data_IF_969330773133
#
_entry.id   IF_969330773133
#
_cell.length_a   1.000
_cell.length_b   1.000
_cell.length_c   1.000
_cell.angle_alpha   90.00
_cell.angle_beta   90.00
_cell.angle_gamma   90.00
#
_symmetry.space_group_name_H-M   'P 1'
#
loop_
_entity.id
_entity.type
_entity.pdbx_description
1 polymer ?
#
# COMPACT_ATOMS: atom_id res chain seq x y z
N UNK A 1 -18.84 -18.12 -7.26
CA UNK A 1 -18.78 -16.07 -7.48
C UNK A 1 -17.54 -16.03 -6.29
N UNK A 2 -16.63 -15.79 -6.84
CA UNK A 2 -14.89 -16.12 -6.38
C UNK A 2 -15.12 -14.78 -4.60
N UNK A 3 -15.75 -13.89 -4.87
CA UNK A 3 -16.26 -12.89 -4.21
C UNK A 3 -17.12 -13.42 -2.64
N UNK A 4 -17.77 -14.10 -3.07
CA UNK A 4 -18.51 -15.31 -1.68
C UNK A 4 -17.74 -16.11 -1.64
N UNK A 5 -16.75 -16.91 -2.09
CA UNK A 5 -15.76 -17.75 -1.52
C UNK A 5 -14.86 -17.02 -0.63
N UNK A 6 -14.47 -15.76 -0.91
CA UNK A 6 -13.20 -15.14 -0.06
C UNK A 6 -14.04 -14.86 1.40
N UNK A 7 -15.32 -14.75 1.42
CA UNK A 7 -15.16 -14.64 3.22
C UNK A 7 -15.57 -16.02 3.86
N UNK A 8 -15.51 -17.28 2.88
CA UNK A 8 -14.73 -18.69 3.89
C UNK A 8 -13.35 -18.75 4.47
N UNK A 9 -12.54 -17.59 3.80
CA UNK A 9 -11.27 -17.67 4.47
C UNK A 9 -10.87 -16.39 4.81
N UNK A 10 -10.82 -16.29 6.32
CA UNK A 10 -10.95 -15.63 7.30
C UNK A 10 -9.33 -14.71 7.05
N UNK A 11 -9.37 -13.63 7.04
CA UNK A 11 -8.42 -12.58 7.02
C UNK A 11 -7.76 -12.47 5.23
N UNK A 12 -8.52 -13.33 4.06
CA UNK A 12 -7.99 -12.83 2.79
C UNK A 12 -8.90 -11.87 2.68
N UNK A 13 -10.20 -11.46 2.93
CA UNK A 13 -11.00 -10.18 2.64
C UNK A 13 -10.77 -9.14 3.25
N UNK A 14 -10.39 -9.46 4.42
CA UNK A 14 -9.49 -8.10 5.15
C UNK A 14 -8.18 -7.65 4.87
N UNK A 15 -7.68 -8.78 4.18
CA UNK A 15 -6.20 -8.12 3.59
C UNK A 15 -7.09 -7.47 1.90
N UNK A 16 -7.38 -8.19 1.29
CA UNK A 16 -7.72 -7.15 -0.04
C UNK A 16 -8.64 -5.74 0.25
N UNK A 17 -9.57 -5.57 1.23
CA UNK A 17 -9.69 -4.45 1.70
C UNK A 17 -9.07 -3.24 2.24
N UNK A 18 -7.49 -4.29 2.82
CA UNK A 18 -6.79 -3.21 3.30
C UNK A 18 -5.44 -2.56 2.22
N UNK A 19 -5.81 -3.83 1.53
CA UNK A 19 -4.67 -3.78 0.02
C UNK A 19 -5.53 -2.72 -0.93
N UNK A 20 -6.64 -2.60 -0.84
CA UNK A 20 -7.39 -1.57 -1.77
C UNK A 20 -6.77 0.11 -0.90
N UNK A 21 -6.65 0.34 -0.17
CA UNK A 21 -6.47 1.02 0.29
C UNK A 21 -5.06 1.98 0.29
N UNK A 22 -4.24 1.10 0.55
CA UNK A 22 -2.86 1.53 0.45
C UNK A 22 -2.16 1.13 -0.95
N UNK A 23 -2.84 0.60 -1.86
CA UNK A 23 -2.57 0.62 -3.44
C UNK A 23 -3.10 1.72 -3.75
N UNK A 24 -4.19 1.74 -3.60
CA UNK A 24 -5.28 3.43 -3.79
C UNK A 24 -3.95 4.91 -3.58
N UNK A 25 -3.77 4.59 -2.17
CA UNK A 25 -2.81 6.06 -1.41
C UNK A 25 -1.48 5.91 -2.27
N UNK A 26 -0.41 4.75 -2.49
CA UNK A 26 0.64 4.55 -2.94
C UNK A 26 0.74 4.59 -4.31
N UNK A 27 -0.38 4.55 -5.20
CA UNK A 27 -0.40 4.33 -6.52
C UNK A 27 -0.91 6.52 -6.91
N UNK A 28 -1.72 6.75 -6.00
CA UNK A 28 -2.12 8.18 -6.05
C UNK A 28 -0.74 9.27 -6.01
N UNK A 29 0.06 9.15 -4.68
CA UNK A 29 1.06 9.81 -3.93
C UNK A 29 1.89 9.48 -5.58
N UNK A 30 2.90 8.43 -6.12
CA UNK A 30 3.34 8.52 -7.46
C UNK A 30 3.09 8.93 -8.32
N UNK A 31 1.65 8.96 -8.88
CA UNK A 31 0.93 9.47 -9.73
C UNK A 31 1.15 11.36 -9.66
N UNK A 32 1.21 11.63 -8.40
CA UNK A 32 0.72 13.37 -8.33
C UNK A 32 1.98 14.10 -6.93
N UNK A 33 2.30 13.10 -6.86
CA UNK A 33 3.84 13.86 -6.31
C UNK A 33 5.11 14.91 -7.04
N UNK A 34 4.79 14.57 -8.01
CA UNK A 34 5.43 15.95 -9.11
C UNK A 34 5.21 16.93 -8.70
N UNK A 35 4.11 16.98 -9.11
CA UNK A 35 3.36 18.06 -9.09
C UNK A 35 2.69 19.08 -7.50
N UNK A 36 2.93 17.97 -6.72
CA UNK A 36 3.20 18.48 -5.16
C UNK A 36 4.53 19.28 -4.85
N UNK A 37 5.17 18.31 -5.25
CA UNK A 37 6.84 18.55 -4.52
C UNK A 37 6.97 20.52 -5.57
N UNK A 38 6.51 20.42 -6.82
CA UNK A 38 6.54 21.72 -7.74
C UNK A 38 5.86 23.29 -6.99
N UNK A 39 4.46 22.75 -6.88
CA UNK A 39 3.82 23.44 -6.40
C UNK A 39 3.26 24.17 -4.96
N UNK A 40 3.46 23.03 -3.74
CA UNK A 40 3.45 22.83 -2.44
C UNK A 40 4.48 23.28 -2.29
N UNK A 41 5.84 22.95 -2.29
CA UNK A 41 7.23 22.74 -1.38
C UNK A 41 7.58 23.58 -2.56
N UNK A 42 7.74 24.08 -3.68
CA UNK A 42 7.89 25.55 -4.36
C UNK A 42 9.37 24.95 -4.81
N UNK A 43 9.97 23.77 -5.13
CA UNK A 43 10.80 23.30 -6.27
C UNK A 43 10.82 23.07 -7.40
N UNK A 44 11.63 23.89 -8.24
CA UNK A 44 11.92 24.02 -9.15
C UNK A 44 11.70 22.47 -10.10
N UNK A 45 11.45 22.29 -11.38
CA UNK A 45 11.12 21.45 -12.36
C UNK A 45 12.53 20.15 -12.01
N UNK A 46 13.70 20.99 -11.85
CA UNK A 46 14.34 20.16 -12.09
C UNK A 46 14.88 19.41 -10.44
N UNK A 47 14.63 20.14 -9.82
CA UNK A 47 14.83 19.50 -8.37
C UNK A 47 13.11 18.60 -7.45
N UNK A 48 12.32 18.90 -9.01
CA UNK A 48 11.23 18.02 -8.34
C UNK A 48 11.85 16.09 -9.23
N UNK A 49 12.69 16.06 -10.49
CA UNK A 49 13.35 15.17 -11.11
C UNK A 49 13.86 14.94 -9.91
N UNK A 50 14.85 15.30 -9.46
CA UNK A 50 16.15 14.76 -8.48
C UNK A 50 15.07 13.86 -6.82
N UNK A 51 14.19 14.66 -6.92
CA UNK A 51 13.61 14.32 -5.63
C UNK A 51 13.02 12.37 -6.07
N UNK A 52 12.41 13.13 -7.02
CA UNK A 52 12.04 11.10 -8.16
C UNK A 52 13.10 10.05 -8.31
N UNK A 53 14.25 10.82 -8.59
CA UNK A 53 15.32 9.40 -8.16
C UNK A 53 15.90 9.64 -7.63
N UNK A 54 15.83 10.39 -6.33
CA UNK A 54 16.16 9.94 -4.73
C UNK A 54 15.15 8.45 -4.30
N UNK A 55 14.25 8.68 -4.44
CA UNK A 55 13.06 7.96 -3.93
C UNK A 55 13.22 6.26 -5.07
N UNK A 56 13.28 6.84 -6.11
CA UNK A 56 13.64 5.41 -6.93
C UNK A 56 14.99 4.91 -6.42
N UNK A 57 15.71 5.49 -6.17
CA UNK A 57 17.36 5.02 -5.82
C UNK A 57 16.98 4.04 -4.40
N UNK A 58 16.81 5.12 -3.36
CA UNK A 58 16.24 4.20 -2.23
C UNK A 58 15.38 3.16 -2.32
N UNK A 59 14.50 3.00 -3.23
CA UNK A 59 13.51 1.71 -3.42
C UNK A 59 14.18 0.56 -3.91
N UNK A 60 15.09 0.92 -4.77
CA UNK A 60 16.06 -0.55 -5.22
C UNK A 60 17.19 -0.85 -4.01
N UNK A 61 18.13 -0.14 -3.42
CA UNK A 61 18.48 -0.44 -2.22
C UNK A 61 17.94 -1.28 -1.11
N UNK A 62 16.50 -0.16 -0.97
CA UNK A 62 15.58 -0.59 0.19
C UNK A 62 15.02 -2.37 -0.02
N UNK A 63 15.03 -2.68 -1.52
CA UNK A 63 14.36 -3.63 -1.96
C UNK A 63 14.97 -4.89 -1.57
N UNK A 64 16.34 -4.69 -1.76
CA UNK A 64 17.15 -6.03 -0.73
C UNK A 64 17.29 -6.48 0.51
N UNK A 65 16.68 -5.41 1.54
CA UNK A 65 16.86 -4.93 2.88
C UNK A 65 15.76 -5.55 2.61
N UNK A 66 14.41 -4.95 2.50
CA UNK A 66 13.22 -5.42 2.54
C UNK A 66 12.91 -7.01 2.82
N UNK A 67 13.68 -7.57 1.29
CA UNK A 67 13.58 -8.93 1.29
C UNK A 67 14.36 -9.68 2.14
N UNK A 68 15.36 -9.13 2.60
CA UNK A 68 15.50 -10.23 4.09
C UNK A 68 14.71 -10.32 5.39
N UNK A 69 14.51 -8.86 5.28
CA UNK A 69 13.68 -8.79 6.81
C UNK A 69 11.99 -9.17 6.26
N UNK A 70 11.65 -9.24 4.98
CA UNK A 70 10.02 -10.34 4.92
C UNK A 70 10.21 -11.99 5.28
N UNK A 71 11.79 -12.54 4.82
CA UNK A 71 12.23 -14.03 5.12
C UNK A 71 12.13 -14.05 6.64
N UNK A 72 12.78 -12.97 7.58
CA UNK A 72 13.22 -13.52 8.77
C UNK A 72 11.74 -13.49 9.44
N UNK A 73 11.13 -12.07 9.65
CA UNK A 73 9.88 -11.61 10.49
C UNK A 73 8.59 -12.18 9.80
N UNK A 74 8.34 -12.35 8.45
CA UNK A 74 7.06 -12.56 7.64
C UNK A 74 6.59 -11.25 7.07
N UNK A 75 6.06 -11.58 6.29
CA UNK A 75 5.10 -10.57 4.74
C UNK A 75 4.55 -10.14 5.86
N UNK A 76 3.79 -10.12 6.80
CA UNK A 76 2.51 -9.50 7.38
C UNK A 76 3.58 -8.02 8.74
N UNK A 77 4.43 -8.74 9.26
CA UNK A 77 5.00 -7.71 10.16
C UNK A 77 5.27 -7.19 9.54
N UNK A 78 6.17 -7.16 8.38
CA UNK A 78 6.89 -6.21 7.58
C UNK A 78 6.13 -5.53 6.92
N UNK A 79 4.97 -5.58 6.29
CA UNK A 79 3.72 -4.78 5.39
C UNK A 79 3.12 -3.86 7.03
N UNK A 80 2.99 -4.07 7.89
CA UNK A 80 2.49 -3.24 9.27
C UNK A 80 3.68 -2.51 9.44
N UNK A 81 4.96 -2.48 9.79
CA UNK A 81 6.22 -1.90 9.31
C UNK A 81 6.37 -0.79 8.29
N UNK A 82 6.25 -0.93 7.04
CA UNK A 82 5.77 -0.32 6.13
C UNK A 82 4.80 0.41 6.08
N UNK A 83 3.45 0.28 6.47
CA UNK A 83 2.38 1.45 6.60
C UNK A 83 2.82 2.26 7.61
N UNK A 84 3.28 1.85 8.89
CA UNK A 84 3.93 2.82 9.72
C UNK A 84 4.67 3.90 8.65
N UNK A 85 6.19 3.68 8.06
CA UNK A 85 6.79 4.95 7.27
C UNK A 85 5.83 4.81 6.44
N UNK A 86 4.79 4.67 5.52
CA UNK A 86 3.92 5.31 4.86
C UNK A 86 2.76 6.83 5.69
N UNK A 87 2.86 6.04 7.07
CA UNK A 87 1.98 7.30 8.01
C UNK A 87 3.06 8.48 8.05
N UNK A 88 4.39 8.32 8.23
CA UNK A 88 5.12 9.11 8.66
C UNK A 88 5.17 9.92 7.58
N UNK A 89 5.47 9.85 6.05
CA UNK A 89 5.46 10.03 4.84
C UNK A 89 4.23 11.24 4.61
N UNK A 90 3.10 10.10 4.45
CA UNK A 90 2.04 11.42 4.21
C UNK A 90 1.66 12.05 4.98
N UNK A 91 1.75 11.98 6.54
CA UNK A 91 1.60 12.64 7.83
C UNK A 91 2.87 14.43 7.22
N UNK A 92 4.04 14.14 7.09
CA UNK A 92 4.82 15.66 7.08
C UNK A 92 4.75 15.51 5.61
N UNK A 93 4.23 15.21 4.64
CA UNK A 93 3.78 15.41 2.99
C UNK A 93 2.57 16.63 3.60
N UNK A 94 1.67 16.16 4.20
CA UNK A 94 0.31 16.96 4.44
C UNK A 94 0.52 18.26 5.60
N UNK A 95 1.72 18.22 6.22
CA UNK A 95 2.03 19.12 7.53
C UNK A 95 2.79 20.15 6.62
N UNK A 96 3.92 19.84 5.68
CA UNK A 96 4.30 20.75 4.94
C UNK A 96 3.60 21.17 3.62
N UNK A 97 2.56 21.35 3.13
CA UNK A 97 1.38 21.72 2.60
C UNK A 97 0.77 23.01 3.54
N UNK A 98 0.47 22.63 4.86
CA UNK A 98 -0.85 23.28 5.78
C UNK A 98 0.62 24.22 6.07
N UNK A 99 1.39 24.28 6.51
CA UNK A 99 2.83 24.88 7.03
C UNK A 99 3.57 25.64 6.64
N UNK A 100 4.22 26.68 6.55
CA UNK A 100 4.85 27.48 6.05
C UNK A 100 6.41 26.74 6.71
N UNK A 101 6.60 25.52 6.59
CA UNK A 101 8.13 25.25 7.19
C UNK A 101 9.25 25.02 5.71
N UNK A 102 10.18 25.38 6.62
CA UNK A 102 11.54 25.07 4.97
C UNK A 102 11.66 24.29 3.60
N UNK A 103 11.56 24.45 3.27
CA UNK A 103 11.47 23.60 1.49
C UNK A 103 13.15 22.46 1.75
N UNK A 104 13.89 22.89 2.76
CA UNK A 104 15.21 21.68 2.86
C UNK A 104 13.96 20.94 3.37
N UNK A 105 13.05 20.75 4.45
CA UNK A 105 12.82 19.57 5.41
C UNK A 105 12.09 18.87 4.41
N UNK A 106 11.90 19.16 3.42
CA UNK A 106 10.92 17.99 2.94
C UNK A 106 12.07 16.54 1.96
N UNK A 107 13.45 16.95 2.04
CA UNK A 107 14.76 15.87 1.33
C UNK A 107 14.40 14.28 2.46
N UNK A 108 14.49 14.58 3.43
CA UNK A 108 13.58 13.15 4.13
C UNK A 108 12.65 12.25 3.00
N UNK A 109 11.61 13.40 2.68
CA UNK A 109 10.14 12.44 2.70
C UNK A 109 10.46 11.55 1.27
N UNK A 110 11.25 12.61 -0.14
CA UNK A 110 11.68 11.14 -0.70
C UNK A 110 12.13 9.62 -0.65
N UNK A 111 13.34 9.89 0.83
CA UNK A 111 13.99 8.63 1.10
C UNK A 111 13.09 7.97 1.47
N UNK A 112 12.39 8.08 2.46
CA UNK A 112 11.46 7.14 3.46
C UNK A 112 10.41 6.83 2.47
N UNK A 113 9.58 7.43 1.71
CA UNK A 113 8.65 6.96 0.58
C UNK A 113 9.75 6.22 -0.67
N UNK A 114 10.56 6.37 -1.01
CA UNK A 114 11.19 5.08 -1.66
C UNK A 114 11.53 3.68 -0.70
N UNK A 115 12.22 3.94 0.23
CA UNK A 115 11.83 2.79 1.20
C UNK A 115 10.57 2.35 1.41
N UNK A 116 9.63 2.59 1.74
CA UNK A 116 8.27 2.77 1.65
C UNK A 116 7.61 1.28 0.63
N UNK A 117 7.62 2.14 -0.65
CA UNK A 117 7.29 1.83 -1.56
C UNK A 117 7.88 0.68 -1.70
N UNK A 118 9.14 0.48 -1.85
CA UNK A 118 9.75 -0.99 -1.66
C UNK A 118 9.67 -1.61 -1.04
N UNK A 119 8.93 -1.87 0.55
CA UNK A 119 8.99 -2.71 1.49
C UNK A 119 7.42 -3.16 1.00
N UNK A 120 6.26 -2.54 0.56
CA UNK A 120 5.08 -2.87 0.04
C UNK A 120 5.05 -3.46 -1.01
N UNK A 121 5.62 -3.21 -1.90
CA UNK A 121 5.87 -4.44 -3.13
C UNK A 121 6.55 -5.61 -2.48
N UNK A 122 7.42 -5.76 -1.94
CA UNK A 122 8.13 -6.89 -1.19
C UNK A 122 7.40 -7.59 -0.66
N UNK A 123 6.70 -7.27 0.40
CA UNK A 123 5.80 -7.75 1.58
C UNK A 123 4.36 -8.54 0.96
N UNK A 124 3.57 -7.26 0.00
CA UNK A 124 2.53 -7.55 -0.46
C UNK A 124 1.98 -9.22 -0.94
N UNK A 125 2.65 -9.68 -1.98
CA UNK A 125 2.74 -10.72 -2.39
C UNK A 125 2.80 -11.88 -1.66
N UNK A 126 4.02 -12.13 -1.24
CA UNK A 126 3.87 -13.10 -0.50
C UNK A 126 3.04 -13.21 0.53
N UNK A 127 2.39 -12.04 1.31
CA UNK A 127 1.28 -11.85 2.08
C UNK A 127 -0.03 -12.51 1.78
N UNK A 128 -0.36 -12.02 0.16
CA UNK A 128 -1.40 -12.48 -0.38
C UNK A 128 -1.45 -14.33 -0.54
N UNK A 129 -0.36 -14.89 -0.37
CA UNK A 129 0.32 -16.04 -0.96
C UNK A 129 0.14 -17.19 0.41
N UNK A 130 0.45 -16.68 1.49
CA UNK A 130 -0.01 -16.65 2.85
C UNK A 130 -1.27 -17.42 3.29
N UNK A 131 -2.04 -16.49 2.90
CA UNK A 131 -3.60 -16.14 3.18
C UNK A 131 -4.17 -17.23 2.20
N UNK A 132 -3.71 -17.28 1.01
CA UNK A 132 -4.75 -18.25 -0.27
C UNK A 132 -4.26 -20.02 -0.28
N UNK A 133 -5.13 -21.25 -0.41
CA UNK A 133 -5.03 -22.22 -0.35
C UNK A 133 -4.12 -22.27 -1.91
N UNK A 134 -3.56 -23.44 -1.67
CA UNK A 134 -2.60 -23.61 -3.29
C UNK A 134 -3.14 -23.96 -4.08
N UNK A 135 -4.85 -24.58 -3.47
CA UNK A 135 -5.73 -24.97 -4.73
C UNK A 135 -6.27 -23.85 -5.49
N UNK A 136 -6.57 -22.64 -5.23
CA UNK A 136 -7.23 -21.60 -5.65
C UNK A 136 -6.01 -20.13 -5.77
N UNK A 137 -5.06 -20.97 -5.69
CA UNK A 137 -4.00 -19.63 -5.86
C UNK A 137 -4.28 -18.58 -7.44
N UNK A 138 -4.80 -18.94 -8.30
CA UNK A 138 -4.91 -18.82 -9.75
C UNK A 138 -6.34 -17.63 -9.42
N UNK A 139 -7.13 -18.18 -8.77
CA UNK A 139 -8.63 -17.59 -8.64
C UNK A 139 -8.09 -16.53 -7.86
N UNK A 140 -7.55 -16.51 -6.60
CA UNK A 140 -7.23 -15.27 -5.89
C UNK A 140 -6.42 -14.23 -6.29
N UNK A 141 -5.37 -14.25 -7.03
CA UNK A 141 -4.64 -14.28 -7.64
C UNK A 141 -5.38 -12.82 -8.92
N UNK A 142 -6.10 -13.52 -9.21
CA UNK A 142 -6.99 -12.37 -10.20
C UNK A 142 -7.67 -11.76 -9.44
N UNK A 143 -8.47 -11.87 -8.62
CA UNK A 143 -9.03 -10.88 -7.51
C UNK A 143 -8.31 -10.13 -6.76
N UNK A 144 -7.05 -10.42 -6.13
CA UNK A 144 -5.75 -9.49 -5.83
C UNK A 144 -5.33 -8.12 -6.81
N UNK A 145 -5.09 -9.06 -8.08
CA UNK A 145 -4.72 -7.70 -9.86
C UNK A 145 -5.96 -7.56 -9.98
N UNK A 146 -7.34 -7.66 -9.68
CA UNK A 146 -8.43 -6.58 -9.98
C UNK A 146 -8.83 -5.80 -9.06
N UNK A 147 -8.52 -5.57 -7.56
CA UNK A 147 -8.23 -4.82 -6.33
C UNK A 147 -7.21 -4.09 -6.63
N UNK A 148 -6.03 -4.03 -7.16
CA UNK A 148 -5.14 -3.29 -7.65
C UNK A 148 -5.29 -2.25 -8.51
N UNK A 149 -6.14 -2.35 -9.41
CA UNK A 149 -6.54 -1.97 -11.14
C UNK A 149 -7.21 -0.78 -10.11
N UNK A 150 -8.31 -1.24 -9.60
CA UNK A 150 -8.87 -0.54 -9.22
C UNK A 150 -8.59 0.67 -8.51
N UNK A 151 -7.92 0.56 -7.46
CA UNK A 151 -7.27 1.49 -6.27
C UNK A 151 -6.49 2.44 -7.52
N UNK A 152 -6.05 2.03 -8.52
CA UNK A 152 -5.19 2.74 -9.25
C UNK A 152 -6.21 3.75 -9.99
N UNK A 153 -7.26 3.61 -10.56
CA UNK A 153 -8.32 4.30 -10.75
C UNK A 153 -9.09 5.71 -10.05
N UNK A 154 -9.22 4.70 -8.90
CA UNK A 154 -10.02 5.56 -7.74
C UNK A 154 -9.30 6.82 -7.17
N UNK A 155 -7.86 6.52 -6.30
CA UNK A 155 -7.65 7.70 -6.26
C UNK A 155 -6.71 8.73 -6.93
N UNK A 156 -6.98 8.58 -7.85
CA UNK A 156 -6.27 9.57 -9.01
C UNK A 156 -8.04 10.50 -9.20
N UNK A 157 -9.13 9.69 -9.33
CA UNK A 157 -9.93 10.33 -9.72
C UNK A 157 -11.04 11.01 -8.29
N UNK A 158 -10.55 10.40 -7.59
CA UNK A 158 -10.21 11.03 -5.87
C UNK A 158 -9.64 12.41 -5.44
N UNK A 159 -8.49 12.43 -6.16
CA UNK A 159 -7.49 13.28 -6.11
C UNK A 159 -8.07 14.61 -6.88
N UNK A 160 -8.49 14.33 -8.27
CA UNK A 160 -9.24 15.17 -9.07
C UNK A 160 -10.73 15.78 -8.66
N UNK A 161 -10.98 15.26 -8.07
CA UNK A 161 -12.45 15.98 -7.31
C UNK A 161 -11.39 16.92 -6.14
N UNK A 162 -11.18 16.41 -5.24
CA UNK A 162 -10.78 16.91 -4.24
C UNK A 162 -10.06 18.46 -4.78
N UNK A 163 -9.09 18.70 -5.38
CA UNK A 163 -8.02 19.54 -5.40
C UNK A 163 -9.09 20.91 -6.51
N UNK A 164 -9.61 20.08 -7.83
CA UNK A 164 -9.75 20.53 -9.08
C UNK A 164 -11.22 21.02 -9.15
N UNK A 165 -11.94 19.98 -8.56
CA UNK A 165 -13.56 19.94 -8.34
C UNK A 165 -13.62 21.02 -7.33
N UNK A 166 -13.49 19.84 -5.97
CA UNK A 166 -13.66 21.35 -4.31
C UNK A 166 -12.90 22.17 -4.46
N UNK A 167 -11.48 21.84 -5.07
CA UNK A 167 -10.96 23.64 -4.59
C UNK A 167 -10.22 23.16 -3.21
N UNK A 168 -10.31 22.25 -2.86
CA UNK A 168 -9.80 22.21 -1.44
C UNK A 168 -8.24 22.05 -1.17
N UNK A 169 -7.31 22.11 -2.34
CA UNK A 169 -6.23 22.14 -1.83
C UNK A 169 -5.37 20.63 -2.15
N UNK A 170 -4.18 20.55 -2.39
CA UNK A 170 -3.11 19.29 -2.43
C UNK A 170 -3.15 18.69 -0.96
N UNK A 171 -2.71 19.56 0.16
CA UNK A 171 -2.23 19.18 1.17
C UNK A 171 -3.90 18.23 1.49
N UNK A 172 -4.99 18.75 1.79
CA UNK A 172 -6.36 17.87 1.58
C UNK A 172 -6.20 16.40 1.28
N UNK A 173 -6.20 16.52 -0.07
CA UNK A 173 -6.01 15.34 -0.71
C UNK A 173 -4.82 14.33 0.02
N UNK A 174 -3.75 14.91 0.25
CA UNK A 174 -2.59 14.28 0.74
C UNK A 174 -3.62 13.82 2.09
N UNK A 175 -3.96 15.16 3.41
CA UNK A 175 -4.18 14.26 4.42
C UNK A 175 -5.57 12.80 4.32
N UNK A 176 -6.35 13.11 3.04
CA UNK A 176 -7.28 11.42 2.55
C UNK A 176 -6.31 10.66 1.99
N UNK A 177 -5.23 10.30 1.59
CA UNK A 177 -4.22 9.43 1.64
C UNK A 177 -3.90 8.50 2.79
N UNK A 178 -3.31 9.61 3.70
CA UNK A 178 -2.96 9.08 4.96
C UNK A 178 -4.46 8.84 5.87
N UNK A 179 -5.17 9.09 5.30
CA UNK A 179 -6.94 8.37 6.30
C UNK A 179 -7.03 7.26 5.76
N UNK A 180 -6.63 6.77 4.46
CA UNK A 180 -6.34 5.22 3.87
C UNK A 180 -5.66 4.71 4.19
N UNK A 181 -4.48 5.21 4.40
CA UNK A 181 -3.22 4.66 4.99
C UNK A 181 -3.80 3.65 6.11
N UNK A 182 -4.12 4.94 7.38
CA UNK A 182 -4.56 4.19 8.26
C UNK A 182 -5.73 3.47 8.72
N UNK A 183 -6.71 3.79 8.05
CA UNK A 183 -7.52 2.79 7.65
C UNK A 183 -7.32 1.74 7.07
N UNK A 184 -6.55 1.10 6.30
CA UNK A 184 -6.24 0.09 6.03
C UNK A 184 -5.04 -1.13 7.14
N UNK A 185 -4.08 -0.05 7.86
CA UNK A 185 -3.15 -0.19 8.92
C UNK A 185 -4.42 -1.04 9.92
N UNK A 186 -5.33 0.31 10.28
CA UNK A 186 -6.49 -0.51 11.12
C UNK A 186 -7.05 -2.20 10.57
N UNK A 187 -7.38 -2.33 9.90
CA UNK A 187 -7.73 -3.40 9.43
C UNK A 187 -6.91 -4.92 9.15
N UNK A 188 -5.84 -4.34 8.72
CA UNK A 188 -4.71 -5.77 8.44
C UNK A 188 -4.20 -5.78 10.50
N UNK A 189 -4.25 -4.97 10.81
CA UNK A 189 -3.70 -5.02 12.20
C UNK A 189 -4.26 -6.65 12.49
N UNK A 190 -5.48 -6.88 12.74
CA UNK A 190 -5.78 -8.32 13.64
C UNK A 190 -6.05 -9.68 12.47
N UNK A 191 -5.80 -9.19 11.27
CA UNK A 191 -6.01 -9.87 10.58
C UNK A 191 -4.33 -10.96 10.63
N UNK A 192 -4.67 -12.83 11.24
CA UNK A 192 -3.75 -13.44 11.63
C UNK A 192 -2.52 -13.30 10.78
N UNK A 193 -1.11 -14.12 11.21
CA UNK A 193 0.51 -14.00 10.27
C UNK A 193 0.74 -15.64 10.17
N UNK A 194 -0.45 -16.58 11.19
CA UNK A 194 0.44 -17.62 11.14
C UNK A 194 0.43 -18.61 9.46
N UNK A 195 1.24 -19.22 8.75
CA UNK A 195 1.16 -20.41 7.81
C UNK A 195 -0.51 -20.89 8.35
N UNK A 196 -1.12 -21.45 7.38
CA UNK A 196 -2.13 -21.75 7.55
C UNK A 196 -2.68 -23.29 6.44
N UNK A 197 -2.33 -24.44 7.30
CA UNK A 197 -2.13 -25.64 7.30
C UNK A 197 -3.86 -26.02 6.28
N UNK A 198 -3.72 -25.96 5.27
CA UNK A 198 -4.87 -26.20 4.23
C UNK A 198 -5.08 -27.65 3.38
N UNK A 199 -3.76 -28.70 4.06
CA UNK A 199 -4.06 -29.93 3.80
C UNK A 199 -5.17 -30.51 4.18
N UNK A 200 -6.06 -30.38 5.47
CA UNK A 200 -7.03 -31.05 6.37
C UNK A 200 -8.35 -30.55 6.15
N UNK A 201 -8.72 -29.63 4.92
CA UNK A 201 -10.25 -29.29 4.40
C UNK A 201 -10.60 -29.87 3.32
N UNK A 202 -10.00 -31.09 2.88
CA UNK A 202 -10.22 -31.66 1.64
C UNK A 202 -10.61 -33.30 1.60
N UNK A 203 -10.35 -33.45 2.62
CA UNK A 203 -11.19 -34.89 3.04
C UNK A 203 -12.11 -35.39 3.69
N UNK A 204 -13.09 -34.30 3.25
CA UNK A 204 -14.40 -34.56 4.52
C UNK A 204 -15.46 -34.73 3.66
N UNK A 205 -15.74 -34.92 2.24
CA UNK A 205 -16.61 -35.41 1.26
C UNK A 205 -16.59 -36.31 0.25
N UNK A 206 -15.36 -37.41 0.88
CA UNK A 206 -15.38 -38.57 0.06
C UNK A 206 -15.58 -39.78 0.88
N UNK A 207 -16.09 -40.53 1.79
CA UNK A 207 -16.21 -41.26 2.21
C UNK A 207 -17.50 -41.78 1.55
N UNK A 208 -18.59 -42.60 0.72
CA UNK A 208 -19.34 -43.22 0.52
C UNK A 208 -19.21 -44.63 2.09
N UNK A 209 -20.13 -43.73 2.64
CA UNK A 209 -21.23 -45.25 3.51
C UNK A 209 -20.86 -46.63 3.29
N UNK A 210 -20.01 -47.84 3.77
CA UNK A 210 -20.02 -49.13 3.15
C UNK A 210 -21.32 -49.85 4.30
#
# INVERSE_FOLDING_TARGET
TTFRNSRKYPGLLRFLIARFFYTDAVNTVIIFMGVYVTDEVGFGTQLASVVMLIAMSFAVVAGFIWGRIVDRIGPKRTLIRVLRLWMIVFAWTALSGFLPVPSWTFWPVPVMAGIALSGTWTADRPYMLRLTPSAKIGEFYGLYGMVGRFAAILGPALWGLIVNTLGLGRPVAVTILLAAILISYAILRPVSDSPRDWSNKGTDSTQPAS
#
